data_IF_321775437102
#
_entry.id   IF_321775437102
#
_cell.length_a   1.000
_cell.length_b   1.000
_cell.length_c   1.000
_cell.angle_alpha   90.00
_cell.angle_beta   90.00
_cell.angle_gamma   90.00
#
_symmetry.space_group_name_H-M   'P 1'
#
loop_
_entity.id
_entity.type
_entity.pdbx_description
1 polymer ?
#
# COMPACT_ATOMS: atom_id res chain seq x y z
N UNK A 1 30.43 19.66 18.99
CA UNK A 1 30.78 20.90 18.63
C UNK A 1 32.15 21.04 17.70
N UNK A 2 31.08 20.96 16.55
CA UNK A 2 32.79 21.32 15.11
C UNK A 2 31.38 20.95 14.00
N UNK A 3 31.00 22.11 13.77
CA UNK A 3 29.50 22.03 12.64
C UNK A 3 29.60 23.47 11.78
N UNK A 4 30.09 24.38 12.08
CA UNK A 4 30.25 25.49 12.14
C UNK A 4 31.23 26.46 10.90
N UNK A 5 31.94 25.81 10.08
CA UNK A 5 33.44 26.45 9.27
C UNK A 5 33.58 25.86 8.14
N UNK A 6 32.45 25.82 7.09
CA UNK A 6 33.10 26.43 5.52
C UNK A 6 31.55 25.92 4.77
N UNK A 7 30.69 27.23 4.88
CA UNK A 7 30.46 27.49 3.22
C UNK A 7 29.46 29.05 3.83
N UNK A 8 30.29 29.96 4.43
CA UNK A 8 29.76 31.54 3.74
C UNK A 8 30.89 31.83 3.56
N UNK A 9 29.69 32.70 2.33
CA UNK A 9 30.02 33.61 0.98
C UNK A 9 29.73 32.71 -0.28
N UNK A 10 28.81 32.38 -0.77
CA UNK A 10 28.25 33.25 -1.66
C UNK A 10 26.54 33.64 -1.99
N UNK A 11 26.49 34.94 -1.47
CA UNK A 11 25.38 35.80 -1.72
C UNK A 11 24.73 35.85 -3.07
N UNK A 12 23.93 35.63 -3.56
CA UNK A 12 23.27 36.62 -4.50
C UNK A 12 21.46 36.33 -4.67
N UNK A 13 21.62 37.82 -3.91
CA UNK A 13 20.07 38.27 -4.15
C UNK A 13 19.08 38.20 -5.41
N UNK A 14 17.89 37.59 -4.79
CA UNK A 14 16.58 38.13 -5.97
C UNK A 14 15.72 38.41 -4.73
N UNK A 15 15.06 39.31 -4.18
CA UNK A 15 14.19 39.92 -3.75
C UNK A 15 12.58 39.69 -4.74
N UNK A 16 12.08 40.13 -3.48
CA UNK A 16 11.01 40.85 -4.16
C UNK A 16 9.91 39.82 -5.08
N UNK A 17 8.51 39.71 -5.37
CA UNK A 17 7.34 40.32 -4.71
C UNK A 17 6.23 39.20 -4.62
N UNK A 18 5.37 39.07 -3.46
CA UNK A 18 4.25 39.57 -2.90
C UNK A 18 2.96 38.57 -4.48
N UNK A 19 2.12 37.73 -3.59
CA UNK A 19 1.06 37.63 -4.55
C UNK A 19 -0.10 36.96 -3.14
N UNK A 20 -0.44 37.74 -1.95
CA UNK A 20 -1.25 36.86 -1.22
C UNK A 20 -2.88 37.38 -2.11
N UNK A 21 -3.57 36.89 -2.28
CA UNK A 21 -4.92 36.49 -2.15
C UNK A 21 -5.73 35.66 -2.79
N UNK A 22 -6.80 34.59 -1.93
CA UNK A 22 -7.32 33.33 -2.49
C UNK A 22 -8.14 32.73 -1.21
N UNK A 23 -8.70 33.19 -0.16
CA UNK A 23 -9.97 32.62 0.51
C UNK A 23 -11.12 33.50 -0.46
N UNK A 24 -11.93 32.47 -1.20
CA UNK A 24 -13.19 32.66 -1.28
C UNK A 24 -14.25 31.63 -0.18
N UNK A 25 -14.45 31.82 0.84
CA UNK A 25 -15.52 31.20 1.26
C UNK A 25 -16.77 32.24 1.48
N UNK A 26 -17.78 32.20 1.20
CA UNK A 26 -19.07 32.81 1.04
C UNK A 26 -20.20 31.65 0.72
N UNK A 27 -21.12 30.57 1.40
CA UNK A 27 -22.57 30.59 0.59
C UNK A 27 -22.89 29.52 2.04
N UNK A 28 -23.42 30.09 3.40
CA UNK A 28 -24.31 29.37 4.12
C UNK A 28 -25.78 29.88 3.79
N UNK A 29 -26.66 28.98 4.48
CA UNK A 29 -27.28 27.22 4.40
C UNK A 29 -28.55 27.52 4.04
N UNK A 30 -29.42 25.82 3.89
CA UNK A 30 -30.48 25.36 3.85
C UNK A 30 -31.54 25.18 2.54
N UNK A 31 -32.02 24.43 2.29
CA UNK A 31 -32.44 22.80 2.59
C UNK A 31 -32.49 21.99 1.96
N UNK A 32 -32.98 20.48 2.58
CA UNK A 32 -33.13 19.29 2.21
C UNK A 32 -34.10 19.45 0.96
N UNK A 33 -33.61 18.48 -0.10
CA UNK A 33 -34.66 17.75 -1.53
C UNK A 33 -33.74 16.77 -2.17
N UNK A 34 -34.42 15.66 -1.73
CA UNK A 34 -33.96 14.40 -2.62
C UNK A 34 -33.85 14.51 -4.06
N UNK A 35 -32.96 13.89 -4.56
CA UNK A 35 -33.32 12.96 -5.81
C UNK A 35 -31.91 12.17 -5.78
N UNK A 36 -31.96 10.85 -5.69
CA UNK A 36 -32.09 9.64 -7.17
C UNK A 36 -30.71 9.85 -8.06
N UNK A 37 -29.86 8.14 -8.07
CA UNK A 37 -28.83 8.19 -9.14
C UNK A 37 -28.83 9.09 -10.22
N UNK A 38 -27.88 8.95 -11.01
CA UNK A 38 -27.02 7.89 -12.08
C UNK A 38 -25.60 7.46 -11.55
N UNK A 39 -25.52 6.57 -12.45
CA UNK A 39 -24.46 6.02 -12.86
C UNK A 39 -23.16 5.62 -12.77
N UNK A 40 -22.50 4.32 -12.11
CA UNK A 40 -22.22 3.67 -13.72
C UNK A 40 -20.92 4.04 -13.56
N UNK A 41 -19.78 3.72 -13.18
CA UNK A 41 -18.47 3.31 -13.60
C UNK A 41 -17.87 1.89 -13.76
N UNK A 42 -18.32 0.88 -14.55
CA UNK A 42 -17.33 -0.08 -14.46
C UNK A 42 -16.26 0.33 -14.65
N UNK A 43 -15.14 -0.29 -13.75
CA UNK A 43 -13.96 -0.48 -14.21
C UNK A 43 -13.53 -2.18 -14.24
N UNK A 44 -13.95 -2.42 -15.24
CA UNK A 44 -13.51 -3.94 -15.94
C UNK A 44 -11.47 -3.74 -15.36
N UNK A 45 -11.54 -4.66 -14.44
CA UNK A 45 -9.93 -5.35 -14.29
C UNK A 45 -10.60 -6.66 -14.29
N UNK A 46 -10.46 -7.00 -15.45
CA UNK A 46 -10.68 -8.46 -16.13
C UNK A 46 -8.87 -9.16 -15.31
N UNK A 47 -9.34 -10.13 -14.71
CA UNK A 47 -8.24 -10.32 -14.23
C UNK A 47 -8.86 -11.99 -13.87
N UNK A 48 -8.69 -12.98 -14.97
CA UNK A 48 -9.16 -14.42 -15.42
C UNK A 48 -8.39 -15.17 -13.68
N UNK A 49 -8.97 -14.86 -12.56
CA UNK A 49 -8.38 -15.52 -11.44
C UNK A 49 -8.78 -17.59 -11.36
N UNK A 50 -7.96 -17.87 -11.56
CA UNK A 50 -8.13 -19.57 -11.71
C UNK A 50 -8.47 -20.40 -10.50
N UNK A 51 -9.33 -21.66 -10.93
CA UNK A 51 -10.31 -21.71 -10.00
C UNK A 51 -9.83 -22.75 -8.81
N UNK A 52 -9.22 -22.07 -7.81
CA UNK A 52 -8.85 -22.46 -6.42
C UNK A 52 -9.75 -21.38 -5.36
N UNK A 53 -10.70 -21.69 -4.63
CA UNK A 53 -11.97 -21.37 -4.13
C UNK A 53 -11.35 -20.67 -2.68
N UNK A 54 -10.49 -19.28 -2.93
CA UNK A 54 -10.40 -18.57 -1.80
C UNK A 54 -11.04 -16.81 -2.16
N UNK A 55 -11.64 -16.55 -1.43
CA UNK A 55 -11.94 -15.31 -1.67
C UNK A 55 -11.04 -14.13 -1.80
N UNK A 56 -10.88 -13.68 -2.94
CA UNK A 56 -9.94 -12.99 -3.74
C UNK A 56 -10.50 -11.70 -4.08
N UNK A 57 -11.22 -11.42 -3.31
CA UNK A 57 -12.27 -10.05 -3.59
C UNK A 57 -11.73 -9.08 -2.88
N UNK A 58 -10.73 -9.00 -1.81
CA UNK A 58 -10.41 -8.02 -0.46
C UNK A 58 -8.47 -7.47 -1.33
N UNK A 59 -8.00 -6.59 -0.51
CA UNK A 59 -6.56 -6.45 -0.72
C UNK A 59 -6.01 -7.19 -0.37
N UNK A 60 -6.21 -7.78 0.86
CA UNK A 60 -5.54 -8.27 2.02
C UNK A 60 -5.60 -9.85 1.74
N UNK A 61 -4.73 -11.02 1.88
CA UNK A 61 -4.42 -12.22 2.18
C UNK A 61 -4.64 -12.56 3.53
N UNK A 62 -5.82 -12.95 4.46
CA UNK A 62 -6.19 -13.47 5.28
C UNK A 62 -5.01 -14.42 5.80
N UNK A 63 -5.04 -15.77 4.96
CA UNK A 63 -3.86 -16.86 5.26
C UNK A 63 -2.97 -16.70 5.39
N UNK A 64 -2.49 -15.84 4.11
CA UNK A 64 -0.80 -15.29 4.07
C UNK A 64 -0.43 -14.26 4.53
N UNK A 65 -1.04 -13.46 4.71
CA UNK A 65 -0.43 -12.16 6.16
C UNK A 65 -0.15 -11.44 4.91
N UNK A 66 -0.75 -10.98 3.85
CA UNK A 66 0.22 -10.13 2.73
C UNK A 66 -0.73 -9.54 1.64
N UNK A 67 -0.40 -8.60 1.02
CA UNK A 67 -1.42 -8.35 0.18
C UNK A 67 -2.15 -8.72 -0.84
N UNK A 68 -2.77 -9.18 -1.30
CA UNK A 68 -3.61 -10.62 -2.16
C UNK A 68 -2.46 -10.16 -3.71
N UNK A 69 -2.26 -9.23 -4.28
CA UNK A 69 -1.34 -8.75 -5.46
C UNK A 69 0.36 -9.04 -5.65
N UNK A 70 0.40 -9.53 -4.12
CA UNK A 70 1.85 -9.83 -3.55
C UNK A 70 2.16 -11.47 -3.15
N UNK A 71 0.60 -11.95 -3.25
CA UNK A 71 0.76 -12.98 -2.62
C UNK A 71 1.30 -14.10 -3.32
N UNK A 72 2.65 -14.78 -3.41
CA UNK A 72 3.10 -16.38 -4.02
C UNK A 72 2.05 -17.15 -3.84
N UNK A 73 1.71 -17.04 -3.21
CA UNK A 73 0.92 -18.52 -2.21
C UNK A 73 -0.28 -18.43 -2.91
N UNK A 74 -0.72 -17.55 -3.25
CA UNK A 74 -1.82 -17.35 -3.89
C UNK A 74 -1.83 -17.17 -5.42
N UNK A 75 -1.09 -16.84 -5.78
CA UNK A 75 -0.49 -16.57 -7.47
C UNK A 75 0.46 -17.20 -7.85
N UNK A 76 0.78 -18.19 -8.69
CA UNK A 76 1.91 -18.82 -9.62
C UNK A 76 2.97 -18.13 -10.04
N UNK A 77 2.08 -16.71 -10.85
CA UNK A 77 2.79 -15.52 -11.80
C UNK A 77 3.77 -14.97 -10.43
N UNK A 78 3.40 -14.71 -9.47
CA UNK A 78 3.85 -14.05 -8.09
C UNK A 78 5.08 -14.78 -7.88
N UNK A 79 4.65 -16.25 -7.75
CA UNK A 79 5.60 -16.98 -7.21
C UNK A 79 6.80 -16.74 -8.19
N UNK A 80 6.76 -17.30 -9.77
CA UNK A 80 7.75 -17.26 -10.36
C UNK A 80 8.45 -16.28 -10.30
N UNK A 81 7.99 -14.70 -10.68
CA UNK A 81 8.85 -14.03 -10.38
C UNK A 81 9.69 -13.90 -8.91
N UNK A 82 9.34 -14.23 -7.96
CA UNK A 82 10.23 -14.26 -6.66
C UNK A 82 11.28 -15.47 -6.83
N UNK A 83 11.06 -16.36 -7.13
CA UNK A 83 11.93 -17.64 -7.98
C UNK A 83 13.05 -16.76 -8.40
N UNK A 84 12.81 -16.72 -9.83
CA UNK A 84 13.17 -15.86 -10.83
C UNK A 84 14.66 -14.65 -10.09
N UNK A 85 14.11 -14.01 -8.84
CA UNK A 85 14.47 -13.14 -8.64
C UNK A 85 15.67 -13.62 -7.18
N UNK A 86 15.79 -14.77 -6.92
CA UNK A 86 16.25 -15.74 -5.97
C UNK A 86 15.55 -15.88 -4.86
N UNK A 87 14.50 -15.02 -4.82
CA UNK A 87 13.90 -14.81 -3.40
C UNK A 87 12.90 -15.98 -2.89
N UNK A 88 13.74 -16.90 -2.63
CA UNK A 88 12.83 -17.99 -2.21
C UNK A 88 13.45 -18.67 -0.97
N UNK A 89 12.79 -18.85 -0.35
CA UNK A 89 12.67 -19.59 1.21
C UNK A 89 12.28 -21.43 1.11
N UNK A 90 13.15 -22.19 0.44
CA UNK A 90 13.12 -24.00 0.21
C UNK A 90 12.52 -24.33 1.08
N UNK A 91 13.00 -24.40 2.47
CA UNK A 91 12.53 -24.89 3.53
C UNK A 91 11.03 -24.44 3.64
N UNK A 92 10.61 -23.87 4.02
CA UNK A 92 8.86 -23.56 3.84
C UNK A 92 8.40 -22.93 2.60
N UNK A 93 8.96 -23.61 1.12
CA UNK A 93 8.39 -23.24 -0.52
C UNK A 93 7.63 -21.92 -0.58
N UNK A 94 8.42 -20.44 -0.14
CA UNK A 94 7.43 -19.53 0.15
C UNK A 94 8.83 -18.53 -0.92
N UNK A 95 8.71 -16.86 -0.73
CA UNK A 95 9.21 -16.18 -1.27
C UNK A 95 10.08 -15.71 0.38
N UNK A 96 11.12 -15.60 0.13
CA UNK A 96 11.99 -15.45 1.24
C UNK A 96 11.63 -14.23 2.33
N UNK A 97 11.68 -13.25 1.69
CA UNK A 97 10.80 -11.84 1.79
C UNK A 97 9.63 -12.26 2.20
N UNK A 98 8.85 -13.23 2.05
CA UNK A 98 7.24 -13.66 2.77
C UNK A 98 7.50 -14.67 3.59
N UNK A 99 8.31 -15.30 3.91
CA UNK A 99 8.91 -16.39 4.67
C UNK A 99 8.95 -16.03 6.34
N UNK A 100 7.39 -15.93 7.03
CA UNK A 100 7.66 -15.36 8.32
C UNK A 100 8.28 -16.33 9.09
N UNK A 101 8.22 -17.74 8.72
CA UNK A 101 9.05 -18.81 9.56
C UNK A 101 10.15 -18.53 10.16
N UNK A 102 10.93 -17.43 8.90
CA UNK A 102 12.20 -17.21 8.90
C UNK A 102 12.97 -15.96 9.07
N UNK A 103 11.38 -15.03 9.02
CA UNK A 103 11.44 -13.45 9.26
C UNK A 103 10.54 -12.92 9.67
N UNK A 104 10.61 -13.32 11.26
CA UNK A 104 9.21 -13.28 11.86
C UNK A 104 8.74 -11.90 11.74
N UNK A 105 10.19 -10.61 11.64
CA UNK A 105 9.85 -9.21 11.33
C UNK A 105 9.42 -8.64 10.53
N UNK A 106 9.61 -9.24 8.95
CA UNK A 106 8.63 -9.72 8.38
C UNK A 106 6.71 -9.63 8.11
N UNK A 107 6.71 -10.26 9.54
CA UNK A 107 5.43 -9.93 9.43
C UNK A 107 4.91 -8.73 10.14
N UNK A 108 5.65 -8.10 11.34
CA UNK A 108 5.18 -7.10 10.79
C UNK A 108 5.12 -6.12 10.43
N UNK A 109 6.17 -5.66 9.12
CA UNK A 109 6.21 -5.03 8.43
C UNK A 109 5.10 -4.74 7.18
N UNK A 110 4.65 -6.16 7.31
CA UNK A 110 3.41 -6.45 6.26
C UNK A 110 1.89 -5.93 7.43
N UNK A 111 1.97 -6.05 8.52
CA UNK A 111 0.73 -5.73 9.24
C UNK A 111 0.77 -4.48 9.34
N UNK A 112 2.30 -3.80 9.41
CA UNK A 112 2.39 -1.78 9.68
C UNK A 112 1.54 -1.70 8.42
N UNK A 113 2.00 -1.91 7.28
CA UNK A 113 1.26 -1.93 4.95
C UNK A 113 -0.76 -1.81 5.87
N UNK A 114 -1.02 -3.04 6.12
CA UNK A 114 -2.52 -3.62 6.47
C UNK A 114 -2.94 -2.38 7.90
N UNK A 115 -2.42 -1.85 8.55
CA UNK A 115 -3.12 -0.79 9.94
C UNK A 115 -2.86 0.34 9.21
N UNK A 116 -2.25 0.70 8.15
CA UNK A 116 -2.22 2.12 7.90
C UNK A 116 -3.52 2.51 6.88
N UNK A 117 -3.54 1.31 6.03
CA UNK A 117 -4.86 1.04 5.25
C UNK A 117 -6.46 0.99 5.86
N UNK A 118 -6.26 -0.01 6.81
CA UNK A 118 -7.51 -0.23 7.78
C UNK A 118 -7.27 0.29 8.92
N UNK A 119 -6.59 1.08 9.95
CA UNK A 119 -6.39 1.64 10.80
C UNK A 119 -6.84 0.39 12.48
N UNK A 120 -6.29 -0.68 12.11
CA UNK A 120 -6.23 -1.83 12.71
C UNK A 120 -5.31 -2.61 12.22
N UNK A 121 -5.32 -3.95 13.44
CA UNK A 121 -4.00 -4.66 13.19
C UNK A 121 -4.91 -5.89 12.11
N UNK A 122 -3.90 -6.55 11.19
CA UNK A 122 -4.63 -7.72 10.32
C UNK A 122 -5.07 -9.09 11.00
N UNK A 123 -6.08 -9.60 10.58
CA UNK A 123 -5.97 -11.65 11.06
C UNK A 123 -4.55 -12.09 11.09
N UNK A 124 -4.74 -12.48 12.01
CA UNK A 124 -3.61 -13.51 11.81
C UNK A 124 -3.19 -14.34 10.79
N UNK A 125 -1.78 -14.92 10.37
CA UNK A 125 -1.84 -15.36 8.72
C UNK A 125 -1.35 -17.36 9.54
N UNK A 126 -1.55 -18.02 8.73
CA UNK A 126 -1.17 -19.17 8.93
C UNK A 126 0.19 -19.32 8.54
N UNK A 127 0.89 -20.25 9.61
CA UNK A 127 2.09 -19.91 9.50
C UNK A 127 2.82 -21.65 8.86
N UNK A 128 2.20 -22.01 7.65
CA UNK A 128 2.69 -23.39 7.41
C UNK A 128 3.89 -23.12 5.93
#
# INVERSE_FOLDING_TARGET
MNLLKKNLLLTCLIAASYGLIGCGQNSAPTPEVAKTDPDDHDHEHGHSHDKNGHEHGAWWCNEHGVPEDECALCDAKVAAAFKKKGDWCKEHDRPDSQCFICHPEKLEEYAAKYEAKYGKKPPKPELN
#
